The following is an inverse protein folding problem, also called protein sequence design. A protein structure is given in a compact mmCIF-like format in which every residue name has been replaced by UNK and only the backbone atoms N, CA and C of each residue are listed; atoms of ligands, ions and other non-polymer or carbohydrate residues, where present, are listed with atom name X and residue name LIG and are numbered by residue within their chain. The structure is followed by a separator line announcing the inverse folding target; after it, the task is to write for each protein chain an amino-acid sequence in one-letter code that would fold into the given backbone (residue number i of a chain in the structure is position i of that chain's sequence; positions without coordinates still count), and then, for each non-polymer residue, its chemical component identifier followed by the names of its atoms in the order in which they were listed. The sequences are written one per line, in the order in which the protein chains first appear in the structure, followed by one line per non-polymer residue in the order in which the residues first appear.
data_IF_775476338484
#
_entry.id   IF_775476338484
#
_cell.length_a   1.000
_cell.length_b   1.000
_cell.length_c   1.000
_cell.angle_alpha   90.00
_cell.angle_beta   90.00
_cell.angle_gamma   90.00
#
_symmetry.space_group_name_H-M   'P 1'
#
loop_
_entity.id
_entity.type
_entity.pdbx_description
1 polymer ?
#
# COMPACT_ATOMS: atom_id res chain seq x y z
N UNK A 1 -5.11 -11.93 -20.26
CA UNK A 1 -5.73 -13.25 -20.22
C UNK A 1 -6.34 -13.94 -18.86
N UNK A 2 -5.47 -13.02 -17.62
CA UNK A 2 -6.19 -13.36 -16.74
C UNK A 2 -7.35 -13.31 -16.47
N UNK A 3 -8.05 -12.26 -16.47
CA UNK A 3 -9.71 -11.89 -16.38
C UNK A 3 -10.76 -12.94 -17.25
N UNK A 4 -10.17 -13.35 -18.77
CA UNK A 4 -11.07 -14.22 -18.32
C UNK A 4 -10.78 -15.79 -18.12
N UNK A 5 -9.51 -16.38 -17.71
CA UNK A 5 -9.33 -17.34 -17.25
C UNK A 5 -9.89 -17.67 -15.73
N UNK A 6 -10.34 -16.76 -15.23
CA UNK A 6 -10.62 -16.31 -13.70
C UNK A 6 -12.07 -16.72 -14.46
N UNK A 7 -12.90 -16.21 -14.96
CA UNK A 7 -14.40 -16.10 -15.29
C UNK A 7 -14.46 -17.44 -15.75
N UNK A 8 -13.86 -17.95 -17.11
CA UNK A 8 -13.92 -19.27 -17.00
C UNK A 8 -13.58 -20.44 -15.41
N UNK A 9 -12.70 -20.42 -14.82
CA UNK A 9 -13.03 -21.02 -13.82
C UNK A 9 -13.90 -21.00 -12.61
N UNK A 10 -14.80 -19.49 -12.69
CA UNK A 10 -15.28 -19.92 -11.28
C UNK A 10 -16.68 -19.81 -12.20
N UNK A 11 -16.73 -20.55 -13.17
CA UNK A 11 -18.34 -20.79 -14.03
C UNK A 11 -18.84 -19.50 -14.30
N UNK A 12 -18.26 -18.09 -15.01
CA UNK A 12 -18.85 -16.91 -15.18
C UNK A 12 -19.68 -16.07 -13.65
N UNK A 13 -19.08 -16.79 -12.62
CA UNK A 13 -19.19 -16.07 -11.50
C UNK A 13 -18.45 -15.09 -11.42
N UNK A 14 -18.44 -13.63 -11.32
CA UNK A 14 -18.28 -11.98 -11.37
C UNK A 14 -17.34 -12.01 -9.84
N UNK A 15 -18.35 -12.30 -8.71
CA UNK A 15 -17.87 -12.31 -7.74
C UNK A 15 -16.60 -12.95 -7.37
N UNK A 16 -16.75 -14.43 -7.61
CA UNK A 16 -15.62 -15.64 -7.60
C UNK A 16 -15.16 -15.44 -8.58
N UNK A 17 -15.09 -14.77 -9.77
CA UNK A 17 -14.00 -14.85 -10.15
C UNK A 17 -12.98 -13.34 -9.95
N UNK A 18 -13.41 -12.09 -9.06
CA UNK A 18 -12.66 -11.36 -8.58
C UNK A 18 -12.06 -11.83 -7.05
N UNK A 19 -12.92 -12.45 -6.13
CA UNK A 19 -12.16 -13.15 -5.58
C UNK A 19 -10.84 -14.03 -5.70
N UNK A 20 -10.75 -14.71 -6.70
CA UNK A 20 -10.03 -15.56 -7.30
C UNK A 20 -8.42 -14.78 -7.83
N UNK A 21 -9.12 -13.51 -8.30
CA UNK A 21 -8.23 -12.47 -9.08
C UNK A 21 -7.47 -12.15 -7.94
N UNK A 22 -7.97 -11.68 -6.54
CA UNK A 22 -7.39 -11.20 -5.64
C UNK A 22 -6.19 -11.89 -4.99
N UNK A 23 -6.55 -13.29 -4.88
CA UNK A 23 -5.86 -14.85 -4.23
C UNK A 23 -4.84 -14.64 -4.93
N UNK A 24 -4.93 -15.23 -6.26
CA UNK A 24 -4.10 -14.74 -7.39
C UNK A 24 -2.99 -13.62 -6.98
N UNK A 25 -3.63 -12.27 -7.41
CA UNK A 25 -3.07 -10.99 -7.05
C UNK A 25 -1.87 -11.69 -5.62
N UNK A 26 -1.96 -12.09 -4.43
CA UNK A 26 -1.60 -11.81 -3.11
C UNK A 26 -0.17 -13.04 -3.70
N UNK A 27 -0.30 -14.00 -4.61
CA UNK A 27 0.49 -14.87 -5.07
C UNK A 27 1.65 -14.52 -5.61
N UNK A 28 0.94 -13.64 -6.52
CA UNK A 28 1.87 -13.34 -7.66
C UNK A 28 2.59 -12.16 -7.08
N UNK A 29 2.43 -10.84 -5.94
CA UNK A 29 2.83 -10.28 -4.80
C UNK A 29 4.14 -11.11 -4.23
N UNK A 30 3.82 -12.11 -3.64
CA UNK A 30 4.68 -13.20 -3.12
C UNK A 30 5.86 -13.66 -3.39
N UNK A 31 5.53 -14.08 -4.82
CA UNK A 31 6.65 -14.53 -5.89
C UNK A 31 7.55 -13.17 -6.37
N UNK A 32 7.19 -12.11 -6.07
CA UNK A 32 8.26 -10.94 -6.38
C UNK A 32 8.50 -10.52 -5.05
N UNK A 33 7.97 -10.57 -4.02
CA UNK A 33 8.85 -9.98 -2.67
C UNK A 33 10.32 -9.51 -2.44
N UNK A 34 11.06 -10.62 -3.13
CA UNK A 34 12.69 -10.78 -3.03
C UNK A 34 13.29 -9.80 -4.04
N UNK A 35 12.41 -9.25 -4.63
CA UNK A 35 13.11 -8.66 -5.90
C UNK A 35 13.90 -7.56 -5.59
N UNK A 36 14.90 -7.13 -5.96
CA UNK A 36 15.47 -5.55 -5.79
C UNK A 36 14.49 -4.48 -6.38
N UNK A 37 14.02 -3.89 -5.11
CA UNK A 37 13.19 -2.30 -5.54
C UNK A 37 14.38 -1.41 -5.50
N UNK A 38 15.24 -0.79 -6.32
CA UNK A 38 16.13 0.40 -6.13
C UNK A 38 15.22 1.96 -6.99
N UNK A 39 14.23 1.85 -7.66
CA UNK A 39 13.35 2.62 -8.03
C UNK A 39 11.97 3.92 -7.23
N UNK A 40 11.94 4.51 -7.98
CA UNK A 40 10.67 4.74 -6.95
C UNK A 40 10.12 6.19 -6.89
N UNK A 41 9.65 6.47 -5.84
CA UNK A 41 8.94 7.82 -6.02
C UNK A 41 9.32 8.44 -3.81
N UNK A 42 9.33 9.54 -4.16
CA UNK A 42 9.26 10.18 -2.59
C UNK A 42 7.96 11.29 -2.76
N UNK A 43 7.25 11.01 -2.39
CA UNK A 43 5.49 11.30 -2.07
C UNK A 43 5.80 11.86 -0.89
N UNK A 44 5.08 13.60 -0.91
CA UNK A 44 4.59 14.33 0.16
C UNK A 44 3.07 15.28 -0.13
N UNK A 45 2.29 14.74 1.03
CA UNK A 45 1.15 15.09 1.23
C UNK A 45 1.04 16.15 2.37
N UNK A 46 0.85 17.11 1.74
CA UNK A 46 0.41 18.10 3.39
C UNK A 46 -1.18 18.56 3.21
N UNK A 47 -2.14 18.05 4.49
CA UNK A 47 -3.30 18.31 4.34
C UNK A 47 -3.61 19.95 4.33
N UNK A 48 -4.89 19.62 4.24
CA UNK A 48 -5.32 21.26 4.06
C UNK A 48 -4.88 22.08 5.72
N UNK A 49 -4.65 23.19 5.03
CA UNK A 49 -4.11 24.07 6.54
C UNK A 49 -3.06 24.07 7.06
N UNK A 50 -2.04 22.92 6.38
CA UNK A 50 -0.77 23.21 6.65
C UNK A 50 -0.17 22.45 7.99
N UNK A 51 -1.14 21.98 9.17
CA UNK A 51 -0.73 21.99 10.40
C UNK A 51 -0.28 20.46 10.11
N UNK A 52 -0.89 19.54 9.53
CA UNK A 52 -0.59 17.77 9.34
C UNK A 52 -0.16 17.51 7.76
N UNK A 53 1.09 16.92 7.74
CA UNK A 53 1.74 16.54 6.66
C UNK A 53 2.52 14.60 6.49
N UNK A 54 2.49 14.50 5.95
CA UNK A 54 3.35 13.08 5.80
C UNK A 54 4.62 12.68 4.50
N UNK A 55 5.45 12.50 4.31
CA UNK A 55 6.21 11.94 2.99
C UNK A 55 6.72 10.70 3.14
N UNK A 56 6.41 9.91 2.39
CA UNK A 56 6.93 8.43 1.78
C UNK A 56 8.05 8.21 0.78
N UNK A 57 8.47 7.12 1.10
CA UNK A 57 9.55 6.75 0.25
C UNK A 57 8.32 5.22 -0.44
N UNK A 58 7.81 4.91 -2.08
CA UNK A 58 7.49 3.52 -2.45
C UNK A 58 8.69 3.32 -3.26
N UNK A 59 8.80 2.40 -3.29
CA UNK A 59 9.96 1.89 -4.69
C UNK A 59 9.07 0.70 -5.20
N UNK A 60 9.62 0.43 -6.34
CA UNK A 60 9.51 -0.17 -7.54
C UNK A 60 10.68 -1.04 -8.30
N UNK A 61 10.56 -1.63 -9.05
CA UNK A 61 11.93 -2.42 -10.03
C UNK A 61 12.96 -1.21 -10.59
N UNK A 62 11.93 -0.43 -11.75
CA UNK A 62 12.20 -0.19 -12.76
C UNK A 62 11.65 1.13 -12.71
N UNK A 63 12.57 3.27 -13.33
CA UNK A 63 11.89 4.17 -13.47
C UNK A 63 10.40 4.34 -14.17
N UNK A 64 10.39 3.58 -15.02
CA UNK A 64 9.26 2.91 -16.32
C UNK A 64 7.97 3.00 -15.20
N UNK A 65 7.89 2.43 -14.12
CA UNK A 65 7.05 2.35 -13.48
C UNK A 65 6.45 3.48 -12.58
N UNK A 66 7.85 3.68 -11.79
CA UNK A 66 7.43 4.79 -11.09
C UNK A 66 6.75 6.24 -11.52
N UNK A 67 7.46 5.93 -13.08
CA UNK A 67 6.58 7.38 -13.94
C UNK A 67 5.09 7.19 -14.18
N UNK A 68 4.52 6.11 -13.90
CA UNK A 68 2.92 5.89 -14.41
C UNK A 68 2.16 6.19 -13.43
N UNK A 69 1.13 7.02 -13.95
CA UNK A 69 -0.06 7.25 -13.24
C UNK A 69 -0.86 6.96 -12.19
N UNK A 70 -0.85 5.29 -12.22
CA UNK A 70 -1.45 4.79 -11.32
C UNK A 70 -0.43 4.23 -10.19
N UNK A 71 1.17 3.81 -10.73
CA UNK A 71 2.12 4.26 -9.04
C UNK A 71 2.01 5.75 -8.19
N UNK A 72 2.21 6.61 -9.67
CA UNK A 72 1.84 8.17 -8.29
C UNK A 72 0.39 8.33 -7.98
N UNK A 73 -0.42 8.04 -8.24
CA UNK A 73 -1.85 8.04 -7.54
C UNK A 73 -1.72 7.00 -6.29
N UNK A 74 -1.30 5.54 -6.71
CA UNK A 74 -1.02 4.86 -4.94
C UNK A 74 0.07 5.66 -4.09
N UNK A 75 0.77 6.40 -4.50
CA UNK A 75 2.06 6.95 -3.37
C UNK A 75 1.04 8.23 -2.92
N UNK A 76 0.50 8.90 -3.90
CA UNK A 76 -0.06 9.90 -2.92
C UNK A 76 -1.90 9.35 -2.41
N UNK A 77 -2.23 8.27 -2.29
CA UNK A 77 -3.13 7.71 -1.42
C UNK A 77 -2.48 7.23 -0.51
N UNK A 78 -0.97 6.54 -0.61
CA UNK A 78 -0.73 5.70 0.75
C UNK A 78 -0.17 7.55 1.73
N UNK A 79 0.54 7.94 1.26
CA UNK A 79 0.80 9.88 2.13
C UNK A 79 -0.17 10.44 2.42
N UNK A 80 -1.50 10.26 1.83
CA UNK A 80 -2.41 10.80 2.42
C UNK A 80 -3.69 9.92 3.63
N UNK A 81 -2.80 8.32 3.42
CA UNK A 81 -3.63 7.54 4.37
C UNK A 81 -2.72 7.98 5.92
N UNK A 82 -0.75 8.19 5.53
CA UNK A 82 -0.28 8.00 6.41
C UNK A 82 -0.59 9.31 7.44
N UNK A 83 -0.71 10.32 6.44
CA UNK A 83 -1.40 11.59 6.85
C UNK A 83 -2.78 11.67 8.23
N UNK A 84 -3.62 10.96 7.29
CA UNK A 84 -4.85 10.70 8.28
C UNK A 84 -4.95 9.56 9.54
N UNK A 85 -3.98 8.84 9.36
CA UNK A 85 -4.19 7.13 10.19
C UNK A 85 -2.98 7.25 11.02
N UNK A 86 -2.22 7.93 11.40
CA UNK A 86 -0.11 8.36 11.72
C UNK A 86 -0.09 6.06 12.18
N UNK A 87 -0.03 5.76 11.35
CA UNK A 87 0.55 4.73 11.72
C UNK A 87 1.70 4.63 12.46
N UNK A 88 2.27 3.91 12.83
CA UNK A 88 3.55 3.73 13.56
C UNK A 88 4.56 2.68 13.03
N UNK A 89 4.11 1.70 12.06
CA UNK A 89 4.63 0.53 11.49
C UNK A 89 4.17 0.37 10.55
N UNK A 90 5.02 -0.08 9.25
CA UNK A 90 4.83 -0.62 7.65
C UNK A 90 4.40 -1.53 7.94
N UNK A 91 4.52 -3.03 8.28
CA UNK A 91 3.71 -4.14 8.20
C UNK A 91 3.70 -4.38 10.35
N UNK A 92 2.67 -5.79 10.44
CA UNK A 92 2.76 -6.65 11.12
C UNK A 92 4.46 -7.27 11.83
N UNK A 93 4.96 -7.73 11.19
CA UNK A 93 6.92 -7.88 11.15
C UNK A 93 7.01 -6.80 12.24
N UNK A 94 6.75 -5.40 12.10
CA UNK A 94 7.14 -4.17 12.41
C UNK A 94 6.68 -3.71 14.17
N UNK A 95 6.23 -4.49 14.30
CA UNK A 95 4.97 -4.27 15.88
C UNK A 95 5.49 -4.90 16.70
N UNK A 96 5.68 -4.20 18.37
CA UNK A 96 6.25 -4.68 18.81
C UNK A 96 5.22 -6.22 19.62
N UNK A 97 6.13 -7.13 20.19
CA UNK A 97 5.41 -8.15 20.19
C UNK A 97 4.27 -7.79 22.09
N UNK A 98 4.45 -6.94 22.88
CA UNK A 98 4.48 -6.39 23.53
C UNK A 98 2.96 -5.25 23.58
N UNK A 99 2.82 -4.93 22.53
CA UNK A 99 2.06 -3.56 21.66
C UNK A 99 0.63 -4.08 22.13
N UNK A 100 -0.19 -3.18 22.85
CA UNK A 100 -1.85 -2.90 23.28
C UNK A 100 -2.31 -2.59 21.55
N UNK A 101 -1.56 -1.69 21.05
CA UNK A 101 -2.33 -1.32 19.56
C UNK A 101 -2.80 -2.46 18.73
N UNK A 102 -4.11 -2.47 18.19
CA UNK A 102 -4.35 -3.19 17.03
C UNK A 102 -3.93 -3.06 15.81
N UNK A 103 -3.71 -4.01 15.10
CA UNK A 103 -2.53 -3.92 14.02
C UNK A 103 -2.96 -3.62 12.94
N UNK A 104 -4.64 -2.87 12.82
CA UNK A 104 -5.27 -2.40 12.01
C UNK A 104 -5.30 -0.99 11.72
N UNK A 105 -4.83 -0.44 13.67
CA UNK A 105 -4.51 0.86 13.29
C UNK A 105 -2.69 1.70 13.67
N UNK A 106 -1.72 0.59 14.53
CA UNK A 106 -0.74 0.81 14.32
C UNK A 106 0.44 0.46 12.96
N UNK A 107 -0.26 -0.84 12.20
CA UNK A 107 0.59 -0.57 11.10
C UNK A 107 -0.12 -0.63 9.47
N UNK A 108 0.30 0.21 8.51
CA UNK A 108 0.05 1.07 7.76
C UNK A 108 -0.67 0.13 6.65
N UNK A 109 0.13 -1.36 6.50
CA UNK A 109 -0.21 -2.34 5.33
C UNK A 109 -1.08 -2.85 5.58
N UNK A 110 -2.06 -2.98 7.26
CA UNK A 110 -3.33 -3.47 7.62
C UNK A 110 -4.57 -2.21 7.76
N UNK A 111 -3.87 -1.57 7.92
CA UNK A 111 -4.86 -0.24 7.64
C UNK A 111 -6.43 -0.40 6.96
N UNK A 112 -7.38 0.29 7.21
CA UNK A 112 -8.26 0.16 6.12
C UNK A 112 -8.45 1.43 5.49
N UNK A 113 -8.26 1.84 3.91
CA UNK A 113 -8.08 2.28 2.85
C UNK A 113 -8.90 3.60 3.50
N UNK A 114 -8.71 5.05 3.72
CA UNK A 114 -9.44 5.87 4.17
C UNK A 114 -10.47 5.99 2.79
N UNK A 115 -10.02 5.81 1.84
CA UNK A 115 -11.09 6.32 0.24
C UNK A 115 -11.83 5.32 0.21
N UNK A 116 -11.84 3.65 0.78
CA UNK A 116 -12.86 3.03 0.53
C UNK A 116 -12.16 1.93 1.61
N UNK A 117 -12.76 1.83 2.59
CA UNK A 117 -12.70 0.63 3.97
C UNK A 117 -12.94 -0.92 3.80
N UNK A 118 -13.29 -1.21 2.40
CA UNK A 118 -13.75 -2.52 1.94
C UNK A 118 -12.28 -3.12 1.61
N UNK A 119 -11.62 -2.58 1.39
CA UNK A 119 -9.98 -2.54 0.98
C UNK A 119 -8.75 -1.57 1.55
N UNK A 120 -7.68 -2.67 1.82
CA UNK A 120 -6.44 -1.93 2.63
C UNK A 120 -5.54 -1.68 2.04
N UNK A 121 -4.50 -0.88 2.57
CA UNK A 121 -3.08 -0.63 1.73
C UNK A 121 -2.86 -1.74 1.30
N UNK A 122 -2.40 -2.78 1.96
CA UNK A 122 -2.06 -3.86 1.26
C UNK A 122 -2.18 -4.21 0.20
N UNK A 123 -3.91 -4.43 0.16
CA UNK A 123 -4.65 -4.52 -1.14
C UNK A 123 -4.31 -3.60 -2.22
N UNK A 124 -4.26 -2.51 -2.13
CA UNK A 124 -4.11 -1.47 -3.21
C UNK A 124 -2.66 -1.46 -3.75
N UNK A 125 -1.44 -2.44 -3.04
CA UNK A 125 0.05 -2.19 -3.04
C UNK A 125 -0.24 -3.44 -4.04
N UNK A 126 -0.72 -4.52 -3.93
CA UNK A 126 -0.99 -5.70 -4.42
C UNK A 126 -1.54 -5.92 -5.86
N UNK A 127 -2.53 -4.99 -6.06
CA UNK A 127 -3.41 -4.64 -7.50
C UNK A 127 -2.15 -4.07 -8.37
N UNK A 128 -1.40 -2.85 -7.29
CA UNK A 128 -0.69 -2.10 -8.27
C UNK A 128 0.54 -3.18 -8.92
N UNK A 129 1.19 -4.43 -7.88
CA UNK A 129 1.84 -5.35 -8.76
C UNK A 129 1.50 -6.16 -9.76
N UNK A 130 0.04 -6.44 -9.38
CA UNK A 130 -0.77 -7.22 -10.88
C UNK A 130 -0.90 -6.79 -11.45
N UNK A 131 -1.06 -5.33 -11.66
CA UNK A 131 -1.27 -4.73 -12.55
C UNK A 131 0.45 -4.44 -13.77
N UNK A 132 1.32 -4.12 -12.95
CA UNK A 132 3.01 -3.45 -13.16
C UNK A 132 3.62 -4.69 -13.38
N UNK A 133 3.37 -6.06 -12.36
CA UNK A 133 3.77 -7.25 -12.76
C UNK A 133 6.18 -6.75 -12.41
N UNK A 134 5.78 -5.62 -11.52
CA UNK A 134 6.95 -5.52 -10.28
C UNK A 134 6.73 -5.47 -9.34
N UNK A 135 8.16 -5.55 -8.54
CA UNK A 135 7.70 -5.83 -6.84
C UNK A 135 7.45 -4.59 -6.71
N UNK A 136 6.67 -4.03 -5.48
CA UNK A 136 6.58 -2.41 -4.70
C UNK A 136 6.37 -2.34 -3.62
N UNK A 137 7.01 -1.48 -2.93
CA UNK A 137 7.20 -1.46 -1.28
C UNK A 137 7.12 -0.23 -0.79
N UNK A 138 6.83 -0.31 0.60
CA UNK A 138 7.49 1.00 0.82
C UNK A 138 7.89 0.85 2.08
N UNK A 139 9.33 1.69 1.50
CA UNK A 139 10.79 1.87 2.66
C UNK A 139 10.87 2.11 3.69
N UNK A 140 9.56 3.20 3.68
CA UNK A 140 9.80 4.26 5.26
C UNK A 140 8.49 5.27 5.00
N UNK A 141 7.97 5.76 5.66
CA UNK A 141 7.23 7.01 6.16
C UNK A 141 7.72 7.76 7.21
N UNK A 142 7.43 9.18 6.80
CA UNK A 142 7.52 10.26 8.46
C UNK A 142 6.26 10.91 8.56
N UNK A 143 5.54 11.23 9.46
CA UNK A 143 4.32 12.29 9.62
C UNK A 143 4.93 13.18 10.60
N UNK A 144 4.39 14.35 10.25
CA UNK A 144 4.84 15.16 10.69
C UNK A 144 3.33 16.09 11.11
N UNK A 145 2.93 16.63 12.83
CA UNK A 145 1.51 17.61 13.56
C UNK A 145 2.28 18.64 13.90
N UNK A 146 1.60 19.70 14.03
CA UNK A 146 2.01 21.15 14.33
C UNK A 146 1.51 20.80 15.54
N UNK A 147 2.17 20.79 17.09
CA UNK A 147 1.90 20.93 18.51
C UNK A 147 2.33 19.40 18.54
N UNK A 148 2.91 18.38 18.03
CA UNK A 148 3.24 17.17 18.14
C UNK A 148 4.44 16.92 18.63
N UNK A 149 4.72 16.57 20.09
CA UNK A 149 6.43 16.19 20.29
C UNK A 149 6.80 15.14 19.65
N UNK A 150 7.68 15.11 19.31
CA UNK A 150 8.39 14.04 18.52
C UNK A 150 8.61 12.83 19.95
N UNK A 151 8.57 11.81 20.04
CA UNK A 151 8.85 10.84 20.98
C UNK A 151 9.75 10.75 20.01
N UNK A 152 11.08 10.29 20.54
CA UNK A 152 12.43 9.73 19.97
C UNK A 152 12.71 8.28 20.28
#
# INVERSE_FOLDING_TARGET
MDCRNALVKCDWDIKKAADSLKEQGYEKAAKKADRATGQGLIEAYIHAGGRVGAIIELNCETDFVARTDEFKTLAHDIAMQVTAMSPCYICKEDLPADSEEPAEVACLMEQPFIKDQNRTIRDLIIECIAKTKENIRISRFTRFELGETQQD
#
